data_IF_866018818478
#
_entry.id   IF_866018818478
#
_cell.length_a   1.000
_cell.length_b   1.000
_cell.length_c   1.000
_cell.angle_alpha   90.00
_cell.angle_beta   90.00
_cell.angle_gamma   90.00
#
_symmetry.space_group_name_H-M   'P 1'
#
loop_
_entity.id
_entity.type
_entity.pdbx_description
1 polymer ?
#
# COMPACT_ATOMS: atom_id res chain seq x y z
N UNK A 1 -9.64 -3.32 6.46
CA UNK A 1 -9.09 -4.72 6.87
C UNK A 1 -7.69 -4.16 6.71
N UNK A 2 -6.73 -4.21 7.57
CA UNK A 2 -5.81 -4.72 7.38
C UNK A 2 -5.15 -6.32 6.55
N UNK A 3 -4.32 -6.02 5.63
CA UNK A 3 -4.00 -6.84 4.74
C UNK A 3 -2.86 -7.57 5.50
N UNK A 4 -3.02 -9.15 5.99
CA UNK A 4 -2.13 -9.86 6.90
C UNK A 4 -1.78 -11.16 6.81
N UNK A 5 -0.71 -11.74 6.52
CA UNK A 5 -0.05 -13.23 6.09
C UNK A 5 0.21 -13.76 7.02
N UNK A 6 0.52 -15.08 7.46
CA UNK A 6 1.49 -15.47 8.19
C UNK A 6 2.04 -15.92 7.66
N UNK A 7 3.50 -15.79 8.28
CA UNK A 7 4.99 -16.22 7.98
C UNK A 7 4.99 -17.57 7.40
N UNK A 8 4.56 -18.42 7.39
CA UNK A 8 4.04 -19.69 7.57
C UNK A 8 3.27 -20.09 6.34
N UNK A 9 2.48 -18.99 6.08
CA UNK A 9 1.63 -19.24 4.45
C UNK A 9 2.12 -18.28 3.54
N UNK A 10 3.41 -17.53 3.63
CA UNK A 10 3.38 -16.75 2.64
C UNK A 10 4.07 -17.44 1.24
N UNK A 11 3.39 -17.32 0.08
CA UNK A 11 3.81 -17.83 -1.48
C UNK A 11 4.21 -16.39 -1.55
N UNK A 12 4.84 -17.07 -2.78
CA UNK A 12 5.23 -16.02 -3.91
C UNK A 12 3.97 -14.91 -4.48
N UNK A 13 3.06 -15.71 -4.68
CA UNK A 13 1.65 -15.34 -4.73
C UNK A 13 0.90 -14.12 -3.65
N UNK A 14 1.04 -14.53 -2.10
CA UNK A 14 0.95 -13.36 -1.59
C UNK A 14 1.82 -12.43 -1.18
N UNK A 15 2.94 -12.69 -1.45
CA UNK A 15 4.29 -11.55 -1.59
C UNK A 15 3.87 -10.55 -2.50
N UNK A 16 3.36 -11.04 -3.85
CA UNK A 16 3.28 -10.17 -4.92
C UNK A 16 2.04 -9.79 -5.14
N UNK A 17 1.12 -9.71 -4.28
CA UNK A 17 -0.20 -9.47 -3.85
C UNK A 17 -0.32 -8.29 -2.62
N UNK A 18 0.76 -8.42 -1.61
CA UNK A 18 1.22 -7.66 -1.01
C UNK A 18 1.88 -6.36 -1.44
N UNK A 19 3.14 -6.61 -2.42
CA UNK A 19 3.87 -5.38 -3.00
C UNK A 19 2.71 -4.71 -3.97
N UNK A 20 1.69 -5.64 -4.96
CA UNK A 20 0.45 -4.58 -5.66
C UNK A 20 -0.18 -3.66 -4.71
N UNK A 21 -0.38 -4.34 -3.61
CA UNK A 21 -0.85 -3.18 -2.62
C UNK A 21 -0.07 -2.27 -2.25
N UNK A 22 1.12 -2.30 -1.86
CA UNK A 22 2.03 -1.32 -1.39
C UNK A 22 2.41 -0.16 -2.36
N UNK A 23 2.16 -0.66 -3.86
CA UNK A 23 2.33 0.14 -4.97
C UNK A 23 1.24 1.03 -5.33
N UNK A 24 -0.33 0.74 -4.98
CA UNK A 24 -1.34 0.97 -5.44
C UNK A 24 -2.06 1.45 -4.36
N UNK A 25 -1.44 1.76 -3.20
CA UNK A 25 -2.42 2.13 -1.94
C UNK A 25 -1.40 2.98 -1.15
N UNK A 26 -1.69 4.19 -0.52
CA UNK A 26 -1.54 4.96 0.27
C UNK A 26 -2.10 4.90 1.26
N UNK A 27 -1.52 5.30 2.55
CA UNK A 27 -2.53 5.12 4.14
C UNK A 27 -3.44 6.52 3.66
N UNK A 28 -4.82 6.11 4.17
CA UNK A 28 -6.07 6.65 4.17
C UNK A 28 -6.22 8.31 5.20
N UNK A 29 -5.18 8.24 5.84
CA UNK A 29 -5.00 9.02 7.23
C UNK A 29 -4.19 10.21 7.03
N UNK A 30 -2.79 10.11 6.30
CA UNK A 30 -2.20 10.33 6.19
C UNK A 30 -1.32 10.37 4.49
N UNK A 31 -1.60 9.81 3.85
CA UNK A 31 -1.31 9.96 2.49
C UNK A 31 0.30 9.56 2.01
N UNK A 32 0.96 8.78 3.01
CA UNK A 32 1.94 8.62 2.70
C UNK A 32 1.89 6.76 2.51
N UNK A 33 3.32 6.39 1.56
CA UNK A 33 3.10 5.29 0.95
C UNK A 33 2.93 4.03 2.25
N UNK A 34 2.57 3.01 1.90
CA UNK A 34 2.60 2.02 2.75
C UNK A 34 3.74 0.84 2.61
N UNK A 35 4.06 0.14 3.96
CA UNK A 35 4.90 -0.57 3.68
C UNK A 35 4.33 -1.93 4.48
N UNK A 36 5.44 -3.08 3.88
CA UNK A 36 5.10 -4.20 4.79
C UNK A 36 6.20 -4.41 5.88
N UNK A 37 5.88 -4.44 6.94
CA UNK A 37 5.82 -4.96 8.31
C UNK A 37 6.11 -6.30 8.71
N UNK A 38 6.74 -6.60 9.56
CA UNK A 38 6.63 -8.18 10.43
C UNK A 38 5.81 -7.58 11.66
N UNK A 39 4.80 -8.27 12.15
CA UNK A 39 4.51 -8.61 13.53
C UNK A 39 5.09 -10.09 14.20
N UNK A 40 6.13 -9.72 15.10
CA UNK A 40 6.72 -10.63 15.28
C UNK A 40 5.36 -11.68 16.75
N UNK A 41 4.96 -10.69 17.28
CA UNK A 41 4.28 -11.24 18.27
C UNK A 41 3.16 -11.95 17.70
N UNK A 42 2.39 -11.89 16.30
CA UNK A 42 1.52 -12.84 15.56
C UNK A 42 1.92 -13.81 14.72
N UNK A 43 3.28 -13.73 14.04
CA UNK A 43 3.91 -14.46 13.63
C UNK A 43 3.48 -14.13 11.64
N UNK A 44 3.21 -12.38 11.63
CA UNK A 44 2.54 -12.45 10.84
C UNK A 44 3.18 -11.46 9.75
N UNK A 45 2.81 -10.91 8.54
CA UNK A 45 3.43 -9.96 7.74
C UNK A 45 2.19 -9.32 7.25
N UNK A 46 2.34 -7.76 8.09
CA UNK A 46 0.93 -7.03 7.49
C UNK A 46 1.78 -5.65 6.22
N UNK A 47 0.57 -5.47 5.56
CA UNK A 47 0.42 -4.21 4.71
C UNK A 47 -0.04 -3.11 5.51
N UNK A 48 0.68 -2.08 5.97
CA UNK A 48 -0.11 -0.97 6.93
C UNK A 48 0.81 0.31 6.73
N UNK A 49 0.46 1.54 7.02
CA UNK A 49 1.36 2.75 7.35
C UNK A 49 2.48 2.23 8.13
N UNK A 50 3.40 3.35 8.02
CA UNK A 50 4.38 3.15 9.24
C UNK A 50 4.54 3.54 10.81
N UNK A 51 3.31 4.79 10.68
CA UNK A 51 2.21 4.96 12.19
C UNK A 51 1.52 3.51 12.10
N UNK A 52 1.60 2.43 13.14
CA UNK A 52 0.84 1.69 13.71
C UNK A 52 -0.22 2.19 14.02
N UNK A 53 -0.82 3.47 14.47
CA UNK A 53 -2.19 4.30 14.95
C UNK A 53 -2.53 4.31 13.46
N UNK A 54 -2.37 4.05 12.25
CA UNK A 54 -3.33 4.83 10.99
C UNK A 54 -3.55 3.43 10.49
N UNK A 55 -4.76 3.48 10.37
CA UNK A 55 -5.69 2.45 9.96
C UNK A 55 -6.81 2.66 8.47
N UNK A 56 -6.47 2.13 7.25
CA UNK A 56 -7.52 2.02 6.09
C UNK A 56 -6.44 2.61 4.93
N UNK A 57 -6.88 2.27 3.79
CA UNK A 57 -6.11 2.54 2.49
C UNK A 57 -6.50 3.34 1.71
N UNK A 58 -6.13 4.20 1.07
CA UNK A 58 -6.59 5.05 -0.30
C UNK A 58 -6.26 4.52 -1.50
N UNK A 59 -6.42 4.50 -2.51
CA UNK A 59 -6.11 4.24 -3.94
C UNK A 59 -5.09 5.49 -4.67
N UNK A 60 -4.13 5.26 -4.67
CA UNK A 60 -3.54 6.28 -5.98
C UNK A 60 -4.12 6.61 -6.66
N UNK A 61 -5.06 5.97 -7.88
CA UNK A 61 -5.22 5.78 -8.70
C UNK A 61 -6.19 7.71 -8.87
N UNK A 62 -6.19 8.12 -7.93
CA UNK A 62 -6.33 9.79 -7.98
C UNK A 62 -5.38 10.92 -7.73
N UNK A 63 -4.07 10.23 -7.76
CA UNK A 63 -3.16 11.17 -7.51
C UNK A 63 -2.38 10.84 -9.01
N UNK A 64 -2.16 9.84 -9.52
CA UNK A 64 -1.18 9.57 -10.53
C UNK A 64 -2.00 10.05 -12.02
N UNK A 65 -3.11 9.74 -12.15
CA UNK A 65 -4.04 10.23 -13.32
C UNK A 65 -4.55 11.11 -13.50
N UNK A 66 -4.27 12.36 -12.60
CA UNK A 66 -4.78 13.87 -13.06
C UNK A 66 -3.28 14.41 -13.27
N UNK A 67 -2.17 13.56 -12.81
CA UNK A 67 -0.40 14.46 -13.21
C UNK A 67 -0.17 14.14 -14.88
N UNK A 68 -0.44 12.84 -15.45
CA UNK A 68 -0.31 12.39 -16.87
C UNK A 68 -1.53 13.21 -16.96
N UNK A 69 -2.70 14.02 -17.09
CA UNK A 69 -3.51 14.75 -17.70
C UNK A 69 -3.31 15.94 -17.74
N UNK A 70 -2.60 16.50 -16.56
CA UNK A 70 -2.21 17.86 -16.16
C UNK A 70 -0.88 18.31 -17.34
N UNK A 71 0.23 17.25 -16.97
CA UNK A 71 1.14 17.79 -18.07
C UNK A 71 1.61 17.07 -19.50
N UNK A 72 0.06 17.13 -20.42
CA UNK A 72 0.25 16.64 -21.87
C UNK A 72 -0.92 18.27 -22.41
N UNK A 73 -0.89 19.45 -21.76
CA UNK A 73 -1.95 20.99 -21.98
C UNK A 73 -0.65 21.88 -22.32
N UNK A 74 0.31 21.51 -22.40
CA UNK A 74 1.06 22.32 -22.26
C UNK A 74 2.29 22.66 -23.28
N UNK A 75 2.20 21.61 -24.29
CA UNK A 75 2.79 21.67 -25.89
C UNK A 75 1.96 22.10 -26.93
N UNK A 76 1.17 23.20 -26.66
CA UNK A 76 0.50 23.83 -28.40
C UNK A 76 0.95 25.01 -28.35
#
# INVERSE_FOLDING_TARGET
>A
MPYSVKRNELTDEKWEEMNNIVQRYVCAQCENELTIHTNPSAGTLDVGCINKEHHGWLEKTTAVQEYRRAGQLEEG
#
